data_IF_163979381836
#
_entry.id   IF_163979381836
#
_cell.length_a   1.000
_cell.length_b   1.000
_cell.length_c   1.000
_cell.angle_alpha   90.00
_cell.angle_beta   90.00
_cell.angle_gamma   90.00
#
_symmetry.space_group_name_H-M   'P 1'
#
loop_
_entity.id
_entity.type
_entity.pdbx_description
1 polymer ?
#
# COMPACT_ATOMS: atom_id res chain seq x y z
N UNK A 1 -17.18 -2.63 -2.50
CA UNK A 1 -16.55 -1.63 -2.01
C UNK A 1 -16.20 -2.31 -0.21
N UNK A 2 -15.17 -1.62 0.12
CA UNK A 2 -14.31 -2.72 1.38
C UNK A 2 -14.92 -1.31 2.47
N UNK A 3 -14.70 -2.06 3.81
CA UNK A 3 -15.29 -1.07 4.93
C UNK A 3 -13.26 -0.69 5.47
N UNK A 4 -13.51 0.58 6.13
CA UNK A 4 -12.06 1.26 6.60
C UNK A 4 -11.36 -0.43 7.62
N UNK A 5 -12.07 -0.93 7.87
CA UNK A 5 -11.56 -2.02 8.96
C UNK A 5 -10.95 -3.37 8.17
N UNK A 6 -11.78 -3.44 7.22
CA UNK A 6 -11.28 -4.58 6.11
C UNK A 6 -10.24 -4.18 5.16
N UNK A 7 -10.55 -2.79 5.04
CA UNK A 7 -8.98 -2.54 4.64
C UNK A 7 -7.50 -2.43 5.19
N UNK A 8 -8.12 -1.73 6.60
CA UNK A 8 -6.74 -2.00 7.38
C UNK A 8 -6.03 -3.57 7.76
N UNK A 9 -7.05 -4.23 7.69
CA UNK A 9 -6.95 -5.94 7.93
C UNK A 9 -6.34 -6.01 6.25
N UNK A 10 -6.46 -6.07 5.61
CA UNK A 10 -5.45 -6.22 4.14
C UNK A 10 -4.13 -5.56 4.60
N UNK A 11 -4.31 -4.35 4.70
CA UNK A 11 -2.69 -3.70 4.54
C UNK A 11 -2.23 -4.37 5.81
N UNK A 12 -2.61 -4.76 6.72
CA UNK A 12 -1.45 -5.67 7.31
C UNK A 12 -1.27 -6.77 7.01
N UNK A 13 -2.13 -7.74 6.48
CA UNK A 13 -1.31 -8.69 5.91
C UNK A 13 -0.90 -8.71 4.72
N UNK A 14 -0.67 -7.76 4.35
CA UNK A 14 0.17 -6.99 3.06
C UNK A 14 1.43 -6.91 3.75
N UNK A 15 1.35 -6.17 4.81
CA UNK A 15 2.29 -5.54 5.55
C UNK A 15 3.59 -6.96 6.01
N UNK A 16 3.15 -7.51 6.71
CA UNK A 16 3.46 -8.61 6.74
C UNK A 16 4.16 -9.86 6.42
N UNK A 17 3.31 -10.00 4.78
CA UNK A 17 4.00 -10.62 3.60
C UNK A 17 5.17 -10.06 3.21
N UNK A 18 5.16 -8.76 2.53
CA UNK A 18 6.35 -8.31 2.17
C UNK A 18 7.58 -8.02 3.27
N UNK A 19 7.17 -7.95 4.97
CA UNK A 19 7.77 -7.44 5.47
C UNK A 19 8.72 -6.13 5.70
N UNK A 20 7.49 -5.20 5.35
CA UNK A 20 7.37 -3.59 5.66
C UNK A 20 6.31 -3.09 6.35
N UNK A 21 6.46 -3.08 7.35
CA UNK A 21 5.47 -2.74 8.64
C UNK A 21 5.39 -1.16 8.98
N UNK A 22 4.19 -0.57 8.31
CA UNK A 22 4.07 0.85 9.12
C UNK A 22 3.89 0.79 10.39
N UNK A 23 4.10 1.97 10.80
CA UNK A 23 4.35 2.99 12.29
C UNK A 23 2.79 3.09 12.67
N UNK A 24 1.83 3.73 11.48
CA UNK A 24 0.41 4.33 11.42
C UNK A 24 0.52 4.14 10.07
N UNK A 25 -1.33 3.74 9.84
CA UNK A 25 -2.25 3.89 8.74
C UNK A 25 -2.77 4.68 9.24
N UNK A 26 -3.00 6.09 7.70
CA UNK A 26 -3.84 7.15 8.07
C UNK A 26 -4.84 6.55 6.51
N UNK A 27 -6.38 6.91 6.86
CA UNK A 27 -6.73 6.54 5.89
C UNK A 27 -7.90 8.29 5.19
N UNK A 28 -7.76 8.96 4.43
CA UNK A 28 -7.78 10.37 4.12
C UNK A 28 -8.54 10.71 2.42
N UNK A 29 -9.09 11.24 2.06
CA UNK A 29 -9.57 12.35 0.98
C UNK A 29 -8.15 12.90 0.58
N UNK A 30 -7.49 12.31 -0.74
CA UNK A 30 -6.92 13.04 -1.07
C UNK A 30 -7.19 13.21 -2.81
N UNK A 31 -6.14 14.18 -3.49
CA UNK A 31 -6.93 14.95 -4.65
C UNK A 31 -6.23 14.08 -5.61
N UNK A 32 -4.76 13.78 -5.57
CA UNK A 32 -4.46 13.45 -6.90
C UNK A 32 -3.56 11.97 -6.48
N UNK A 33 -3.23 11.67 -6.01
CA UNK A 33 -2.42 10.64 -4.98
C UNK A 33 -3.16 9.54 -4.23
N UNK A 34 -3.34 8.10 -4.81
CA UNK A 34 -3.39 7.13 -3.79
C UNK A 34 -2.98 7.14 -2.77
N UNK A 35 -1.75 7.33 -2.50
CA UNK A 35 -1.18 7.33 -0.76
C UNK A 35 0.16 7.62 -1.08
N UNK A 36 0.49 8.04 -0.05
CA UNK A 36 2.17 8.71 0.64
C UNK A 36 2.40 8.04 1.66
N UNK A 37 4.32 7.93 2.09
CA UNK A 37 5.06 6.92 2.60
C UNK A 37 5.68 8.40 3.35
N UNK A 38 5.45 8.21 4.79
CA UNK A 38 6.12 9.20 5.40
C UNK A 38 7.50 8.81 5.63
N UNK A 39 8.59 9.55 5.98
CA UNK A 39 9.86 9.40 6.73
C UNK A 39 10.20 8.40 8.38
N UNK A 40 8.86 8.77 8.61
CA UNK A 40 8.49 8.01 10.02
C UNK A 40 7.70 6.94 10.00
N UNK A 41 7.64 6.60 8.34
CA UNK A 41 6.85 5.23 8.41
C UNK A 41 5.61 5.37 8.16
N UNK A 42 4.85 6.28 8.43
CA UNK A 42 3.48 6.35 8.40
C UNK A 42 2.88 6.51 7.26
N UNK A 43 2.11 5.93 6.87
CA UNK A 43 1.00 6.03 5.55
C UNK A 43 -0.12 6.20 5.80
N UNK A 44 -0.73 7.21 4.16
CA UNK A 44 -1.44 7.39 4.20
C UNK A 44 -1.98 6.68 2.79
N UNK A 45 -3.31 6.66 3.00
CA UNK A 45 -4.15 6.05 1.78
C UNK A 45 -5.38 6.58 1.34
N UNK A 46 -5.44 7.36 0.36
CA UNK A 46 -6.78 7.64 -0.40
C UNK A 46 -7.58 6.94 -0.30
N UNK A 47 -8.70 7.64 0.47
CA UNK A 47 -10.06 6.93 0.68
C UNK A 47 -10.80 6.59 -0.63
N UNK A 48 -10.43 6.53 -1.67
CA UNK A 48 -10.95 6.43 -3.03
C UNK A 48 -10.71 5.41 -3.43
N UNK A 49 -9.20 4.56 -2.51
CA UNK A 49 -9.01 2.73 -2.72
C UNK A 49 -9.93 2.13 -1.74
N UNK A 50 -10.94 2.40 -1.27
CA UNK A 50 -12.27 1.40 -0.13
C UNK A 50 -13.04 1.33 -1.63
N UNK A 51 -13.15 1.99 -2.55
CA UNK A 51 -14.20 1.24 -3.65
C UNK A 51 -13.38 1.28 -5.15
N UNK A 52 -12.18 1.10 -5.07
CA UNK A 52 -11.48 0.37 -6.12
C UNK A 52 -11.12 -1.05 -6.04
N UNK A 53 -11.77 -2.11 -7.34
CA UNK A 53 -11.29 -3.55 -7.43
C UNK A 53 -10.16 -4.55 -6.55
N UNK A 54 -10.32 -5.46 -6.31
CA UNK A 54 -9.23 -5.88 -5.10
C UNK A 54 -7.67 -6.08 -5.93
N UNK A 55 -7.63 -5.85 -7.15
CA UNK A 55 -6.38 -5.51 -7.76
C UNK A 55 -5.53 -4.98 -7.70
N UNK A 56 -6.35 -3.57 -7.74
CA UNK A 56 -5.61 -2.07 -8.26
C UNK A 56 -5.09 -1.81 -6.60
N UNK A 57 -6.64 -1.75 -5.56
CA UNK A 57 -6.26 -1.68 -4.46
C UNK A 57 -5.31 -2.42 -3.88
N UNK A 58 -4.83 -3.61 -4.05
CA UNK A 58 -3.91 -4.23 -3.35
C UNK A 58 -2.35 -3.67 -3.91
N UNK A 59 -2.50 -3.30 -5.69
CA UNK A 59 -1.29 -2.78 -6.02
C UNK A 59 -0.93 -1.68 -5.37
N UNK A 60 -1.95 -0.87 -5.02
CA UNK A 60 -1.74 0.57 -4.44
C UNK A 60 -1.02 0.51 -2.95
N UNK A 61 -1.54 -0.39 -2.23
CA UNK A 61 -1.24 -0.57 -1.05
C UNK A 61 0.53 -1.09 -0.82
N UNK A 62 0.36 -2.34 -1.54
CA UNK A 62 1.91 -2.81 -2.07
C UNK A 62 2.60 -2.03 -2.02
N UNK A 63 2.42 -0.88 -3.24
CA UNK A 63 3.42 0.22 -3.69
C UNK A 63 3.63 1.09 -2.72
N UNK A 64 2.74 1.52 -1.47
CA UNK A 64 3.07 2.32 -0.74
C UNK A 64 4.03 1.75 0.10
N UNK A 65 3.49 0.39 0.88
CA UNK A 65 4.43 -0.25 1.48
C UNK A 65 5.34 -0.45 1.37
N UNK A 66 5.76 -0.83 -0.06
CA UNK A 66 7.65 -0.48 -0.05
C UNK A 66 8.11 0.86 -0.11
N UNK A 67 7.71 1.46 -0.09
CA UNK A 67 8.31 2.97 0.22
C UNK A 67 8.92 3.08 1.58
N UNK A 68 8.53 1.89 2.85
CA UNK A 68 9.34 2.04 3.63
C UNK A 68 10.76 1.44 3.73
N UNK A 69 11.06 0.61 2.83
CA UNK A 69 11.94 -0.49 2.76
C UNK A 69 13.24 0.33 1.86
N UNK A 70 12.15 0.73 0.45
CA UNK A 70 13.08 1.41 -1.20
C UNK A 70 12.40 2.81 -0.94
N UNK A 71 13.09 3.99 -0.74
CA UNK A 71 12.96 5.34 -0.98
C UNK A 71 12.47 5.78 -2.21
N UNK A 72 13.37 5.45 -3.10
CA UNK A 72 13.21 5.48 -4.63
C UNK A 72 12.61 4.23 -5.38
N UNK A 73 12.15 4.63 -6.36
CA UNK A 73 11.38 3.95 -7.43
C UNK A 73 12.37 3.05 -8.30
N UNK A 74 13.38 2.23 -7.79
CA UNK A 74 14.22 1.99 -8.31
C UNK A 74 14.40 0.39 -8.99
N UNK A 75 15.00 0.13 -9.46
CA UNK A 75 14.97 -1.44 -10.19
C UNK A 75 14.46 -2.55 -8.78
N UNK A 76 15.17 -2.56 -7.66
CA UNK A 76 14.85 -3.21 -6.59
C UNK A 76 13.43 -3.56 -6.37
N UNK A 77 12.50 -1.89 -5.69
CA UNK A 77 11.37 -1.49 -6.18
C UNK A 77 10.41 -2.01 -7.05
N UNK A 78 11.07 -1.54 -8.02
CA UNK A 78 10.02 -2.12 -9.40
C UNK A 78 10.02 -3.85 -9.09
N UNK A 79 11.02 -4.52 -8.98
CA UNK A 79 11.10 -5.98 -9.27
C UNK A 79 10.29 -6.87 -7.98
N UNK A 80 10.06 -5.80 -6.89
CA UNK A 80 9.33 -6.92 -5.91
C UNK A 80 7.95 -6.46 -6.30
N UNK A 81 7.64 -5.23 -6.37
CA UNK A 81 6.39 -4.83 -6.63
C UNK A 81 5.78 -5.59 -7.92
N UNK A 82 6.38 -5.86 -8.50
CA UNK A 82 5.84 -6.49 -9.46
C UNK A 82 6.08 -8.25 -9.40
N UNK A 83 6.70 -8.86 -8.67
CA UNK A 83 7.09 -10.34 -7.58
C UNK A 83 5.59 -10.46 -7.52
N UNK A 84 5.11 -9.38 -6.61
CA UNK A 84 4.11 -9.90 -5.40
C UNK A 84 2.55 -9.77 -5.92
N UNK A 85 2.72 -8.30 -6.73
CA UNK A 85 1.45 -8.67 -7.91
C UNK A 85 0.69 -9.18 -8.59
N UNK A 86 2.08 -10.26 -9.20
CA UNK A 86 1.96 -11.36 -10.05
C UNK A 86 1.48 -12.61 -9.46
N UNK A 87 1.78 -12.66 -8.43
CA UNK A 87 1.72 -13.73 -6.75
C UNK A 87 0.30 -13.68 -6.65
N UNK A 88 0.23 -12.63 -6.63
CA UNK A 88 -1.20 -12.38 -5.68
C UNK A 88 -2.43 -12.44 -7.11
N UNK A 89 -2.31 -12.57 -8.03
CA UNK A 89 -3.11 -12.13 -9.13
C UNK A 89 -3.79 -13.71 -9.33
#
# INVERSE_FOLDING_TARGET
MVSKEEFRNEVRQISQEINAIPKQVRIREMKSKMGSCSPNKIITFNKSLLKVGPSLRREAITHELLHIRYKNHGKMFREVLKAYVERTH
#
